data_IF_297855375443
#
_entry.id   IF_297855375443
#
_cell.length_a   1.000
_cell.length_b   1.000
_cell.length_c   1.000
_cell.angle_alpha   90.00
_cell.angle_beta   90.00
_cell.angle_gamma   90.00
#
_symmetry.space_group_name_H-M   'P 1'
#
loop_
_entity.id
_entity.type
_entity.pdbx_description
1 polymer ?
#
# COMPACT_ATOMS: atom_id res chain seq x y z
N UNK A 1 -3.50 -14.87 -18.76
CA UNK A 1 -3.41 -13.87 -17.85
C UNK A 1 -4.30 -13.36 -19.19
N UNK A 2 -5.34 -12.41 -19.91
CA UNK A 2 -5.38 -12.02 -20.85
C UNK A 2 -5.01 -10.64 -21.19
N UNK A 3 -5.01 -9.91 -22.27
CA UNK A 3 -4.69 -8.67 -23.16
C UNK A 3 -5.16 -7.67 -22.47
N UNK A 4 -6.26 -8.09 -21.72
CA UNK A 4 -7.38 -6.91 -20.79
C UNK A 4 -6.69 -6.89 -19.20
N UNK A 5 -6.67 -8.14 -18.79
CA UNK A 5 -6.28 -8.02 -17.69
C UNK A 5 -4.59 -7.16 -17.40
N UNK A 6 -3.58 -7.78 -18.19
CA UNK A 6 -2.01 -7.25 -18.81
C UNK A 6 -2.44 -5.60 -18.47
N UNK A 7 -2.92 -4.99 -19.04
CA UNK A 7 -2.94 -3.83 -19.40
C UNK A 7 -3.83 -3.29 -17.87
N UNK A 8 -4.40 -3.83 -17.16
CA UNK A 8 -4.97 -3.39 -16.18
C UNK A 8 -3.76 -3.45 -14.68
N UNK A 9 -2.89 -4.51 -15.20
CA UNK A 9 -1.81 -4.98 -14.57
C UNK A 9 -0.83 -3.40 -14.26
N UNK A 10 -0.75 -3.47 -15.88
CA UNK A 10 0.08 -2.60 -16.39
C UNK A 10 -0.24 -0.89 -15.92
N UNK A 11 -1.07 -0.62 -15.88
CA UNK A 11 -1.92 0.84 -15.31
C UNK A 11 -1.84 1.24 -13.95
N UNK A 12 -2.38 -0.15 -13.22
CA UNK A 12 -1.58 0.09 -12.24
C UNK A 12 -0.65 -0.10 -11.12
N UNK A 13 0.53 -0.72 -11.97
CA UNK A 13 1.91 -0.19 -11.94
C UNK A 13 2.62 1.23 -12.06
N UNK A 14 1.95 1.75 -13.47
CA UNK A 14 2.26 3.03 -13.56
C UNK A 14 1.64 4.14 -12.49
N UNK A 15 0.29 3.46 -12.09
CA UNK A 15 -0.25 4.26 -11.21
C UNK A 15 -0.04 4.92 -10.03
N UNK A 16 0.71 3.12 -9.31
CA UNK A 16 1.34 2.93 -8.43
C UNK A 16 2.65 3.84 -8.03
N UNK A 17 3.59 3.83 -9.04
CA UNK A 17 5.00 4.22 -9.50
C UNK A 17 4.68 5.40 -9.74
N UNK A 18 3.77 6.25 -9.90
CA UNK A 18 3.70 7.71 -10.09
C UNK A 18 3.13 8.75 -8.42
N UNK A 19 2.62 7.60 -8.40
CA UNK A 19 2.23 7.91 -7.04
C UNK A 19 3.11 7.67 -5.59
N UNK A 20 3.99 7.32 -6.00
CA UNK A 20 4.66 6.77 -4.32
C UNK A 20 6.34 8.09 -5.39
N UNK A 21 6.67 8.52 -6.68
CA UNK A 21 7.22 9.23 -7.26
C UNK A 21 6.36 10.94 -6.20
N UNK A 22 5.62 10.78 -6.59
CA UNK A 22 5.21 12.25 -6.19
C UNK A 22 5.23 12.08 -4.40
N UNK A 23 4.96 11.32 -3.41
CA UNK A 23 5.07 10.67 -2.29
C UNK A 23 6.51 11.37 -1.75
N UNK A 24 7.51 10.83 -2.65
CA UNK A 24 8.86 11.08 -2.40
C UNK A 24 9.60 12.54 -2.64
N UNK A 25 8.88 12.88 -3.50
CA UNK A 25 9.06 14.58 -3.95
C UNK A 25 8.43 15.17 -2.64
N UNK A 26 7.35 15.05 -2.11
CA UNK A 26 6.63 15.60 -1.11
C UNK A 26 7.57 15.59 0.39
N UNK A 27 7.97 14.79 0.44
CA UNK A 27 8.48 14.12 1.90
C UNK A 27 9.92 14.97 1.49
N UNK A 28 10.46 14.77 0.35
CA UNK A 28 11.87 15.99 -0.09
C UNK A 28 11.53 17.35 0.23
N UNK A 29 10.35 17.85 0.34
CA UNK A 29 10.15 19.18 0.19
C UNK A 29 9.66 19.53 1.44
N UNK A 30 9.83 18.26 2.44
CA UNK A 30 8.91 18.56 3.87
C UNK A 30 7.91 18.65 4.29
N UNK A 31 7.12 18.57 3.24
CA UNK A 31 5.52 18.25 3.19
C UNK A 31 4.99 17.27 4.03
N UNK A 32 6.09 16.20 3.81
CA UNK A 32 5.15 14.62 4.53
C UNK A 32 6.30 14.75 5.76
N UNK A 33 5.70 14.36 6.94
CA UNK A 33 6.86 13.77 8.23
C UNK A 33 7.04 12.60 8.00
N UNK A 34 7.91 12.42 8.77
CA UNK A 34 8.66 10.85 9.34
C UNK A 34 9.37 10.30 7.80
N UNK A 35 10.19 8.89 8.15
CA UNK A 35 10.73 8.34 7.01
C UNK A 35 10.09 7.54 6.24
N UNK A 36 10.02 7.59 4.56
CA UNK A 36 9.65 7.01 3.64
C UNK A 36 10.25 5.61 3.22
N UNK A 37 9.62 5.00 2.76
CA UNK A 37 10.15 3.39 2.52
C UNK A 37 9.52 3.64 0.86
N UNK A 38 9.63 3.83 -0.13
CA UNK A 38 9.24 3.47 -1.54
C UNK A 38 9.78 2.22 -1.90
N UNK A 39 8.99 1.30 -2.70
CA UNK A 39 8.61 0.34 -2.73
C UNK A 39 8.94 0.54 -4.56
N UNK A 40 9.73 1.25 -4.78
CA UNK A 40 10.10 1.36 -6.49
C UNK A 40 10.86 0.45 -6.91
N UNK A 41 10.38 -0.42 -8.27
CA UNK A 41 10.67 -1.36 -8.72
C UNK A 41 9.93 -2.43 -8.40
N UNK A 42 9.43 -2.97 -7.47
CA UNK A 42 8.24 -4.07 -6.50
C UNK A 42 7.23 -3.83 -7.27
N UNK A 43 6.36 -3.21 -7.65
CA UNK A 43 5.18 -2.67 -8.34
C UNK A 43 3.99 -3.79 -8.95
N UNK A 44 5.02 -4.65 -9.95
CA UNK A 44 4.24 -5.82 -10.46
C UNK A 44 4.52 -6.96 -9.70
N UNK A 45 5.25 -7.03 -8.73
CA UNK A 45 5.21 -8.18 -7.82
C UNK A 45 4.22 -8.48 -7.06
N UNK A 46 3.91 -7.27 -6.52
CA UNK A 46 3.28 -6.83 -5.44
C UNK A 46 1.59 -7.30 -5.99
N UNK A 47 1.52 -6.34 -7.33
CA UNK A 47 -0.18 -6.71 -8.05
C UNK A 47 -0.64 -8.09 -8.27
N UNK A 48 0.61 -8.56 -8.97
CA UNK A 48 0.69 -9.56 -9.23
C UNK A 48 0.18 -10.86 -8.14
N UNK A 49 1.07 -10.43 -6.78
CA UNK A 49 0.65 -11.82 -5.77
C UNK A 49 -1.06 -11.15 -4.97
N UNK A 50 -0.99 -9.74 -5.29
CA UNK A 50 -2.83 -9.83 -4.66
C UNK A 50 -4.19 -9.67 -5.96
N UNK A 51 -3.15 -10.18 -7.63
CA UNK A 51 -4.32 -10.55 -8.25
C UNK A 51 -4.55 -11.67 -8.11
N UNK A 52 -3.64 -12.75 -7.47
CA UNK A 52 -4.33 -13.82 -7.22
C UNK A 52 -4.88 -13.84 -5.81
N UNK A 53 -5.15 -13.38 -5.44
CA UNK A 53 -5.99 -13.51 -3.97
C UNK A 53 -7.51 -13.26 -4.07
N UNK A 54 -8.39 -14.25 -3.79
CA UNK A 54 -9.81 -13.87 -3.77
C UNK A 54 -9.82 -12.33 -3.36
N UNK A 55 -11.53 -11.90 -3.55
CA UNK A 55 -11.74 -10.83 -2.62
C UNK A 55 -12.10 -10.73 -0.62
N UNK A 56 -12.36 -11.92 -0.49
CA UNK A 56 -12.33 -11.86 1.19
C UNK A 56 -11.20 -12.34 1.66
N UNK A 57 -10.02 -12.65 0.83
CA UNK A 57 -8.55 -12.79 1.52
C UNK A 57 -8.61 -11.43 1.97
N UNK A 58 -7.70 -11.52 3.45
CA UNK A 58 -6.95 -10.76 4.25
C UNK A 58 -5.47 -10.37 3.34
N UNK A 59 -4.85 -9.54 3.88
CA UNK A 59 -3.40 -9.52 3.85
C UNK A 59 -2.70 -8.45 4.99
N UNK A 60 -1.07 -9.76 4.74
CA UNK A 60 -0.62 -8.63 6.22
C UNK A 60 0.48 -8.54 4.83
N UNK A 61 1.54 -7.58 5.35
CA UNK A 61 2.71 -7.06 4.42
C UNK A 61 3.76 -6.13 5.08
N UNK A 62 4.77 -6.10 4.34
CA UNK A 62 5.50 -5.19 4.94
C UNK A 62 5.91 -3.97 4.30
N UNK A 63 6.42 -3.06 4.40
CA UNK A 63 6.38 -1.79 5.45
C UNK A 63 6.97 -0.95 3.44
N UNK A 64 6.64 -1.39 2.68
CA UNK A 64 6.71 -0.65 1.08
C UNK A 64 5.34 -1.44 -0.16
N UNK A 65 4.32 -1.20 0.97
CA UNK A 65 3.17 -1.21 0.27
C UNK A 65 1.81 -0.59 -0.28
N UNK A 66 2.51 0.54 -1.33
CA UNK A 66 1.11 1.35 -1.14
C UNK A 66 0.90 0.53 -2.97
N UNK A 67 1.66 -0.37 -3.74
CA UNK A 67 1.07 -1.10 -4.70
C UNK A 67 -0.31 -1.97 -4.21
N UNK A 68 0.46 -2.53 -2.86
CA UNK A 68 -0.87 -3.68 -2.37
C UNK A 68 -2.20 -2.66 -2.12
N UNK A 69 -1.93 -2.02 -1.74
CA UNK A 69 -3.35 -0.90 -1.13
C UNK A 69 -4.05 -0.73 -2.30
N UNK A 70 -3.62 0.04 -3.30
CA UNK A 70 -3.66 0.66 -4.77
C UNK A 70 -4.64 -0.63 -5.30
N UNK A 71 -4.03 -1.85 -5.51
CA UNK A 71 -4.47 -3.11 -5.81
C UNK A 71 -5.73 -3.46 -4.94
N UNK A 72 -6.07 -3.52 -3.91
CA UNK A 72 -7.04 -3.31 -3.29
C UNK A 72 -8.16 -2.56 -2.95
N UNK A 73 -7.29 -1.43 -3.77
CA UNK A 73 -8.53 -0.64 -4.03
C UNK A 73 -9.01 0.79 -2.95
N UNK A 74 -8.09 0.80 -2.23
CA UNK A 74 -7.38 1.86 -0.95
C UNK A 74 -7.35 2.97 -1.95
N UNK A 75 -8.52 4.26 -1.63
CA UNK A 75 -7.85 5.62 -2.15
C UNK A 75 -7.11 6.23 -2.28
N UNK A 76 -6.25 6.56 -2.97
CA UNK A 76 -5.22 7.17 -3.55
C UNK A 76 -5.07 8.77 -2.25
N UNK A 77 -6.58 8.91 -2.17
CA UNK A 77 -6.54 10.40 -0.81
C UNK A 77 -6.24 10.10 0.80
N UNK A 78 -6.98 8.41 0.71
CA UNK A 78 -6.85 8.30 2.15
C UNK A 78 -5.33 7.55 2.01
N UNK A 79 -4.88 6.69 1.25
CA UNK A 79 -3.59 6.72 1.52
C UNK A 79 -2.75 7.90 1.74
N UNK A 80 -2.84 8.81 1.00
CA UNK A 80 -2.24 10.03 0.71
C UNK A 80 -1.80 10.83 2.02
N UNK A 81 -3.63 11.00 2.73
CA UNK A 81 -4.18 11.40 4.41
C UNK A 81 -3.32 10.95 5.33
N UNK A 82 -3.20 9.31 5.37
CA UNK A 82 -2.27 8.75 6.19
C UNK A 82 -0.89 8.67 6.43
N UNK A 83 -0.02 9.10 5.21
CA UNK A 83 1.44 9.07 5.24
C UNK A 83 1.50 10.96 5.46
N UNK A 84 0.62 11.42 5.19
CA UNK A 84 0.29 12.82 5.71
C UNK A 84 0.05 13.68 7.15
N UNK A 85 0.02 12.11 7.90
CA UNK A 85 -0.97 12.49 9.07
C UNK A 85 -2.35 13.34 9.53
N UNK A 86 -2.72 13.07 8.55
CA UNK A 86 -4.36 13.73 8.31
C UNK A 86 -5.84 12.70 8.85
N UNK A 87 -6.49 13.42 9.57
CA UNK A 87 -7.55 12.50 9.92
C UNK A 87 -8.84 11.80 9.13
N UNK A 88 -8.79 12.10 7.89
CA UNK A 88 -9.49 11.21 7.04
C UNK A 88 -9.16 10.38 6.13
N UNK A 89 -7.60 9.88 7.02
CA UNK A 89 -6.94 9.03 6.42
C UNK A 89 -7.67 6.96 6.92
N UNK A 90 -7.15 5.83 6.13
CA UNK A 90 -7.56 4.79 6.82
C UNK A 90 -7.60 5.02 8.14
N UNK A 91 -6.25 5.08 8.89
CA UNK A 91 -6.00 5.03 10.34
C UNK A 91 -6.09 5.97 10.73
N UNK A 92 -6.97 7.11 10.25
CA UNK A 92 -6.76 8.27 10.70
C UNK A 92 -5.46 8.93 11.21
N UNK A 93 -4.45 8.89 10.17
CA UNK A 93 -3.37 9.58 9.79
C UNK A 93 -2.52 8.88 11.21
N UNK A 94 -2.52 7.97 11.67
CA UNK A 94 -1.89 7.40 13.05
C UNK A 94 -1.09 6.15 12.12
N UNK A 95 -0.90 5.78 10.97
CA UNK A 95 -0.14 4.83 10.54
C UNK A 95 0.50 5.45 9.66
N UNK A 96 1.14 6.47 9.29
CA UNK A 96 1.77 6.77 8.24
C UNK A 96 2.15 6.30 7.10
N UNK A 97 3.38 6.45 7.21
CA UNK A 97 4.14 5.37 5.24
C UNK A 97 3.91 3.76 5.77
N UNK A 98 4.16 3.54 7.47
CA UNK A 98 4.42 1.92 7.57
C UNK A 98 3.32 1.58 8.08
N UNK A 99 2.39 1.91 8.64
CA UNK A 99 1.03 1.09 9.28
C UNK A 99 -0.01 1.06 8.86
N UNK A 100 -0.17 1.45 7.31
CA UNK A 100 -1.85 1.61 7.15
C UNK A 100 -2.50 0.66 7.36
N UNK A 101 -3.90 0.58 7.47
CA UNK A 101 -4.83 -0.79 7.71
C UNK A 101 -6.34 -0.07 7.13
N UNK A 102 -6.57 -1.10 5.89
CA UNK A 102 -8.01 -0.62 5.99
C UNK A 102 -8.93 -1.65 5.64
N UNK A 103 -8.57 -2.57 6.73
CA UNK A 103 -10.04 -3.23 6.50
C UNK A 103 -11.24 -3.94 5.71
N UNK A 104 -12.23 -2.31 5.56
CA UNK A 104 -12.75 -2.98 4.31
C UNK A 104 -12.66 -3.54 3.22
N UNK A 105 -10.83 -3.12 2.65
CA UNK A 105 -10.65 -3.98 1.61
C UNK A 105 -9.75 -5.13 2.00
N UNK A 106 -9.52 -5.67 2.64
CA UNK A 106 -8.97 -6.54 3.52
C UNK A 106 -7.52 -6.08 3.66
N UNK A 107 -7.48 -4.85 4.30
CA UNK A 107 -6.00 -4.59 4.90
C UNK A 107 -5.68 -4.61 6.30
N UNK A 108 -5.14 -6.12 6.55
CA UNK A 108 -5.06 -6.01 7.96
C UNK A 108 -4.05 -4.90 8.70
N UNK A 109 -3.01 -4.85 7.99
CA UNK A 109 -1.65 -3.86 8.53
C UNK A 109 -0.73 -4.38 8.03
N UNK A 110 0.60 -3.77 8.24
CA UNK A 110 1.34 -3.09 7.47
C UNK A 110 2.87 -3.75 8.59
N UNK A 111 3.74 -4.28 8.47
CA UNK A 111 4.69 -4.14 9.56
C UNK A 111 6.08 -3.76 9.03
N UNK A 112 6.42 -3.17 10.04
CA UNK A 112 7.84 -2.63 9.85
C UNK A 112 8.99 -3.47 10.35
N UNK A 113 8.76 -4.80 11.00
CA UNK A 113 9.41 -5.68 11.51
C UNK A 113 9.40 -6.52 10.48
N UNK A 114 10.50 -6.92 9.50
CA UNK A 114 10.21 -8.24 8.56
C UNK A 114 10.21 -9.64 9.62
N UNK A 115 9.48 -10.08 9.06
CA UNK A 115 8.82 -11.46 9.31
C UNK A 115 7.60 -11.25 10.25
N UNK A 116 7.37 -10.19 11.15
CA UNK A 116 6.29 -10.06 11.88
C UNK A 116 4.85 -10.54 11.52
N UNK A 117 4.57 -10.03 10.33
CA UNK A 117 4.09 -10.78 9.27
C UNK A 117 3.03 -11.87 9.58
N UNK A 118 4.12 -13.01 9.67
CA UNK A 118 3.85 -14.39 9.77
C UNK A 118 3.19 -14.59 11.35
N UNK A 119 3.90 -14.18 12.79
CA UNK A 119 3.45 -14.47 13.57
C UNK A 119 1.77 -13.92 13.69
N UNK A 120 1.77 -12.53 13.33
CA UNK A 120 -0.20 -11.79 13.46
C UNK A 120 -0.96 -12.46 12.61
N UNK A 121 -0.64 -13.16 11.44
CA UNK A 121 -1.28 -14.42 10.56
C UNK A 121 -1.83 -15.40 11.00
N UNK A 122 -1.39 -16.07 12.68
CA UNK A 122 -2.05 -16.72 12.92
C UNK A 122 -2.97 -16.80 13.84
N UNK A 123 -3.18 -15.62 14.42
CA UNK A 123 -4.09 -15.06 15.19
C UNK A 123 -5.29 -14.31 14.22
N UNK A 124 -5.24 -14.44 12.92
CA UNK A 124 -6.11 -13.95 11.89
C UNK A 124 -6.74 -15.31 11.89
#
# INVERSE_FOLDING_TARGET
MDNKQMLEVFKTAVLARRFEARIVQMAMAGEIPGALHAGAGQEICQIAAISALGKDDYILYGHRGVAYMITRGTSLTRILADIAGKEGATSRGKGGVMHVVDIPNGILGESGTLGGGFVMSVGV
#
